data_IF_302702785542
#
_entry.id   IF_302702785542
#
_cell.length_a   1.000
_cell.length_b   1.000
_cell.length_c   1.000
_cell.angle_alpha   90.00
_cell.angle_beta   90.00
_cell.angle_gamma   90.00
#
_symmetry.space_group_name_H-M   'P 1'
#
loop_
_entity.id
_entity.type
_entity.pdbx_description
1 polymer ?
#
# COMPACT_ATOMS: atom_id res chain seq x y z
N UNK A 1 -1.79 -1.68 -14.36
CA UNK A 1 -0.60 -2.47 -12.90
C UNK A 1 -0.52 -3.34 -13.89
N UNK A 2 0.72 -3.95 -13.68
CA UNK A 2 1.55 -4.81 -14.24
C UNK A 2 1.53 -6.27 -13.52
N UNK A 3 1.85 -6.17 -12.55
CA UNK A 3 2.06 -7.34 -11.71
C UNK A 3 1.10 -7.22 -9.37
N UNK A 4 -0.28 -6.87 -10.23
CA UNK A 4 -1.10 -5.93 -9.12
C UNK A 4 -0.65 -7.19 -7.70
N UNK A 5 -0.52 -8.96 -8.14
CA UNK A 5 -0.60 -10.06 -7.22
C UNK A 5 0.97 -9.97 -6.28
N UNK A 6 1.83 -9.34 -6.50
CA UNK A 6 3.08 -8.68 -6.19
C UNK A 6 3.10 -7.86 -5.00
N UNK A 7 2.16 -6.96 -4.96
CA UNK A 7 1.89 -5.56 -4.24
C UNK A 7 2.05 -5.70 -2.58
N UNK A 8 1.17 -6.98 -2.45
CA UNK A 8 1.25 -7.30 -0.55
C UNK A 8 2.21 -7.77 -0.29
N UNK A 9 3.25 -8.66 -1.18
CA UNK A 9 4.31 -9.35 -0.83
C UNK A 9 5.55 -8.40 -1.00
N UNK A 10 5.36 -7.51 -2.10
CA UNK A 10 6.79 -6.55 -1.60
C UNK A 10 6.92 -5.48 -1.53
N UNK A 11 5.31 -5.10 -0.96
CA UNK A 11 5.16 -4.16 0.13
C UNK A 11 5.42 -4.37 1.65
N UNK A 12 5.29 -5.68 2.10
CA UNK A 12 5.26 -6.52 3.22
C UNK A 12 7.19 -6.20 3.21
N UNK A 13 7.86 -6.79 2.44
CA UNK A 13 9.21 -7.48 2.68
C UNK A 13 9.51 -5.33 2.41
N UNK A 14 9.58 -4.50 1.87
CA UNK A 14 9.65 -3.48 1.93
C UNK A 14 9.91 -2.41 3.69
N UNK A 15 8.43 -2.78 4.02
CA UNK A 15 8.21 -2.92 5.36
C UNK A 15 9.23 -3.62 6.32
N UNK A 16 9.38 -4.79 5.98
CA UNK A 16 10.00 -5.92 6.84
C UNK A 16 11.79 -5.39 7.20
N UNK A 17 11.97 -4.53 5.56
CA UNK A 17 13.52 -3.94 5.72
C UNK A 17 13.68 -3.25 6.89
N UNK A 18 13.19 -1.77 6.93
CA UNK A 18 13.01 -0.37 7.02
C UNK A 18 12.79 -0.59 8.64
N UNK A 19 11.81 -1.48 8.80
CA UNK A 19 10.80 -1.24 10.15
C UNK A 19 10.94 -2.42 11.33
N UNK A 20 11.83 -3.43 10.51
CA UNK A 20 12.20 -4.45 11.39
C UNK A 20 13.11 -5.45 11.44
N UNK A 21 14.07 -4.57 10.23
CA UNK A 21 15.70 -5.48 10.36
C UNK A 21 16.79 -4.04 10.36
N UNK A 22 16.36 -2.52 10.52
CA UNK A 22 16.57 -1.55 9.96
C UNK A 22 17.63 -1.39 8.78
N UNK A 23 17.30 -1.91 7.81
CA UNK A 23 17.60 -2.02 6.46
C UNK A 23 17.07 -1.04 5.84
N UNK A 24 18.09 -0.19 4.76
CA UNK A 24 17.58 0.49 3.88
C UNK A 24 17.04 -0.19 2.80
N UNK A 25 16.20 1.32 2.30
CA UNK A 25 14.79 1.19 1.06
C UNK A 25 15.69 2.37 -0.13
N UNK A 26 16.53 2.82 -0.29
CA UNK A 26 16.61 4.14 -0.73
C UNK A 26 17.46 3.54 -2.10
N UNK A 27 18.50 2.41 -1.89
CA UNK A 27 19.34 1.94 -3.13
C UNK A 27 18.22 1.03 -3.71
N UNK A 28 18.98 0.85 -5.10
CA UNK A 28 18.36 -0.04 -6.13
C UNK A 28 18.69 -1.34 -5.39
N UNK A 29 19.86 -1.64 -4.91
CA UNK A 29 19.89 -3.48 -4.85
C UNK A 29 18.49 -3.56 -3.39
N UNK A 30 18.75 -2.57 -2.55
CA UNK A 30 18.20 -2.75 -1.30
C UNK A 30 16.73 -2.94 -1.90
N UNK A 31 16.10 -2.70 -2.80
CA UNK A 31 15.01 -2.65 -3.85
C UNK A 31 14.65 -3.79 -3.99
N UNK A 32 15.73 -4.54 -4.71
CA UNK A 32 15.74 -5.47 -5.76
C UNK A 32 16.03 -6.56 -4.78
N UNK A 33 16.54 -6.93 -3.68
CA UNK A 33 16.61 -7.70 -2.68
C UNK A 33 15.22 -7.71 -1.80
N UNK A 34 14.29 -6.76 -1.83
CA UNK A 34 13.27 -6.98 -1.44
C UNK A 34 12.32 -7.59 -2.26
N UNK A 35 11.84 -7.24 -3.53
CA UNK A 35 11.51 -7.54 -4.32
C UNK A 35 11.67 -9.46 -4.92
N UNK A 36 12.66 -9.93 -4.61
CA UNK A 36 13.44 -11.01 -4.79
C UNK A 36 12.77 -11.88 -3.92
N UNK A 37 12.99 -11.71 -2.48
CA UNK A 37 12.68 -12.02 -1.39
C UNK A 37 11.05 -11.57 -1.10
N UNK A 38 10.53 -11.30 -1.67
CA UNK A 38 8.66 -11.11 -1.90
C UNK A 38 8.63 -12.17 -3.04
N UNK A 39 9.32 -13.15 -4.01
CA UNK A 39 9.36 -13.94 -4.61
C UNK A 39 9.18 -13.31 -6.45
N UNK A 40 9.84 -12.19 -6.56
CA UNK A 40 10.00 -11.55 -7.94
C UNK A 40 11.04 -12.10 -8.43
N UNK A 41 10.83 -12.61 -9.77
CA UNK A 41 12.38 -13.09 -10.56
C UNK A 41 13.01 -11.63 -10.74
N UNK A 42 14.10 -12.25 -10.54
CA UNK A 42 15.33 -10.94 -10.53
C UNK A 42 14.97 -10.17 -11.77
N UNK A 43 14.92 -11.02 -12.82
CA UNK A 43 14.60 -10.24 -14.32
C UNK A 43 13.73 -8.94 -14.26
N UNK A 44 12.20 -9.66 -13.68
CA UNK A 44 11.41 -8.98 -13.65
C UNK A 44 11.36 -7.99 -12.65
N UNK A 45 12.41 -8.36 -11.00
CA UNK A 45 12.04 -7.14 -10.28
C UNK A 45 13.37 -5.52 -10.60
N UNK A 46 14.45 -5.99 -11.78
CA UNK A 46 15.16 -5.45 -12.77
C UNK A 46 14.61 -4.23 -13.24
N UNK A 47 13.24 -4.95 -14.61
CA UNK A 47 12.68 -4.55 -15.29
C UNK A 47 12.18 -3.38 -14.48
N UNK A 48 11.18 -3.61 -13.64
CA UNK A 48 10.22 -2.44 -12.86
C UNK A 48 11.11 -1.52 -12.16
N UNK A 49 12.46 -1.87 -12.08
CA UNK A 49 13.09 -1.12 -10.77
C UNK A 49 13.67 0.00 -12.25
N UNK A 50 14.16 -0.31 -13.77
CA UNK A 50 14.22 0.21 -14.35
C UNK A 50 13.33 1.23 -14.87
N UNK A 51 11.63 1.21 -14.63
CA UNK A 51 11.06 1.79 -14.73
C UNK A 51 10.51 2.70 -13.42
N UNK A 52 10.82 2.75 -12.86
CA UNK A 52 10.90 3.68 -11.64
C UNK A 52 11.13 5.18 -11.75
N UNK A 53 11.91 5.85 -12.60
CA UNK A 53 12.38 7.16 -13.29
C UNK A 53 11.03 7.72 -14.25
N UNK A 54 10.58 6.71 -15.02
CA UNK A 54 9.73 6.68 -15.93
C UNK A 54 8.25 7.82 -15.55
N UNK A 55 7.82 8.44 -17.21
CA UNK A 55 6.90 9.47 -16.29
C UNK A 55 5.86 8.69 -15.84
N UNK A 56 5.20 7.96 -16.89
CA UNK A 56 4.18 7.30 -16.51
C UNK A 56 4.10 6.30 -14.36
N UNK A 57 5.42 6.21 -14.11
CA UNK A 57 5.31 5.73 -12.93
C UNK A 57 5.09 6.96 -12.03
N UNK A 58 5.97 7.88 -11.95
CA UNK A 58 6.02 8.85 -11.30
C UNK A 58 4.39 9.64 -11.47
N UNK A 59 3.54 9.82 -12.59
CA UNK A 59 2.16 10.88 -12.65
C UNK A 59 1.30 9.37 -11.66
N UNK A 60 1.46 8.24 -12.26
CA UNK A 60 0.70 7.48 -11.39
C UNK A 60 0.61 7.40 -9.88
N UNK A 61 2.15 7.64 -9.31
CA UNK A 61 2.75 7.58 -7.97
C UNK A 61 1.62 8.61 -7.50
N UNK A 62 1.82 9.96 -8.57
CA UNK A 62 1.24 11.17 -7.95
C UNK A 62 -0.36 10.99 -8.11
N UNK A 63 -0.94 10.60 -9.20
CA UNK A 63 -2.17 10.92 -9.08
C UNK A 63 -3.01 9.75 -8.24
N UNK A 64 -2.32 9.12 -7.51
CA UNK A 64 -2.51 8.02 -6.27
C UNK A 64 -3.00 9.02 -4.34
N UNK A 65 -1.87 9.61 -4.58
CA UNK A 65 -1.71 9.91 -3.27
C UNK A 65 -2.67 11.69 -3.49
N UNK A 66 -2.57 12.55 -4.82
CA UNK A 66 -3.77 13.45 -4.76
C UNK A 66 -4.98 13.22 -5.04
N UNK A 67 -5.88 11.61 -5.31
CA UNK A 67 -6.91 11.11 -4.86
C UNK A 67 -6.96 10.79 -3.10
N UNK A 68 -5.64 10.60 -2.81
CA UNK A 68 -5.53 10.36 -1.16
C UNK A 68 -6.08 11.87 -0.18
N UNK A 69 -5.26 12.94 -0.94
CA UNK A 69 -5.70 14.18 -0.82
C UNK A 69 -7.29 14.93 -0.67
N UNK A 70 -7.74 14.11 -1.94
CA UNK A 70 -9.15 14.09 -2.73
C UNK A 70 -10.13 13.69 -1.47
N UNK A 71 -10.07 12.94 -0.96
CA UNK A 71 -10.68 11.59 0.39
C UNK A 71 -10.40 12.88 1.75
N UNK A 72 -9.47 13.91 1.62
CA UNK A 72 -9.38 14.46 2.93
C UNK A 72 -8.51 14.11 3.56
N UNK A 73 -7.33 13.11 3.59
CA UNK A 73 -6.17 12.44 3.51
C UNK A 73 -5.69 13.57 4.75
N UNK A 74 -4.96 13.59 5.54
CA UNK A 74 -4.17 14.40 6.41
C UNK A 74 -2.52 13.87 6.87
N UNK A 75 -2.32 12.69 6.98
CA UNK A 75 -1.30 11.45 6.96
C UNK A 75 -2.06 10.03 6.99
N UNK A 76 -0.88 9.28 7.06
CA UNK A 76 -1.25 7.56 6.75
C UNK A 76 -0.89 6.93 7.94
N UNK A 77 -1.50 5.74 8.08
CA UNK A 77 -2.43 4.95 6.94
C UNK A 77 -3.88 5.83 6.95
N UNK A 78 -4.39 5.32 6.31
CA UNK A 78 -6.22 5.82 5.84
C UNK A 78 -7.04 4.79 5.04
N UNK A 79 -8.40 4.50 5.23
CA UNK A 79 -8.72 3.72 4.44
C UNK A 79 -10.10 4.57 4.33
N UNK A 80 -10.35 4.00 3.17
CA UNK A 80 -11.56 4.70 2.21
C UNK A 80 -12.34 3.14 1.72
N UNK A 81 -13.61 3.59 2.66
CA UNK A 81 -15.06 2.41 2.43
C UNK A 81 -16.10 2.76 1.97
N UNK A 82 -16.46 2.38 0.83
CA UNK A 82 -17.75 2.87 -0.27
C UNK A 82 -18.90 1.43 -0.10
N UNK A 83 -19.85 2.25 0.93
CA UNK A 83 -20.78 1.02 1.11
C UNK A 83 -21.85 1.48 0.84
N UNK A 84 -23.02 1.07 0.72
CA UNK A 84 -24.62 1.77 0.40
C UNK A 84 -24.91 2.94 -0.39
N UNK A 85 -23.77 3.44 -1.29
CA UNK A 85 -23.07 4.62 -1.78
C UNK A 85 -22.84 5.87 -1.14
N UNK A 86 -22.43 5.36 -0.16
CA UNK A 86 -21.75 6.59 1.08
C UNK A 86 -20.19 6.33 0.70
N UNK A 87 -19.77 6.90 0.75
CA UNK A 87 -18.27 7.38 1.02
C UNK A 87 -17.60 7.56 2.86
N UNK A 88 -17.05 6.63 2.62
CA UNK A 88 -16.57 7.17 4.71
C UNK A 88 -14.68 6.62 4.67
N UNK A 89 -14.12 8.13 5.41
CA UNK A 89 -12.54 7.90 5.63
C UNK A 89 -12.37 7.70 7.08
N UNK A 90 -11.84 6.51 7.19
CA UNK A 90 -10.87 6.54 8.15
C UNK A 90 -9.43 6.54 8.45
N UNK A 91 -8.89 7.62 9.18
CA UNK A 91 -7.79 7.49 9.35
C UNK A 91 -7.19 6.75 10.69
N UNK A 92 -5.62 6.24 10.55
CA UNK A 92 -5.25 5.10 11.45
C UNK A 92 -5.43 4.04 11.55
N UNK A 93 -4.92 3.04 12.18
CA UNK A 93 -4.60 1.68 12.19
C UNK A 93 -5.44 1.01 13.37
N UNK A 94 -6.29 1.75 14.24
CA UNK A 94 -7.49 1.47 15.31
C UNK A 94 -8.44 1.77 14.70
N UNK A 95 -8.72 2.08 13.74
CA UNK A 95 -10.28 2.33 12.89
C UNK A 95 -11.12 1.08 12.46
N UNK A 96 -10.12 0.14 12.59
CA UNK A 96 -10.81 -1.53 11.78
C UNK A 96 -11.74 -1.89 12.28
N UNK A 97 -12.22 -1.79 13.63
CA UNK A 97 -13.25 -2.25 14.80
C UNK A 97 -14.17 -1.39 13.73
N UNK A 98 -14.52 -0.15 13.91
CA UNK A 98 -15.37 0.48 13.51
C UNK A 98 -15.68 0.54 11.93
N UNK A 99 -14.47 0.43 11.49
CA UNK A 99 -15.04 -0.31 9.27
C UNK A 99 -15.56 -1.42 9.49
N UNK A 100 -15.31 -2.44 10.53
CA UNK A 100 -16.20 -3.98 10.37
C UNK A 100 -17.39 -3.42 10.76
N UNK A 101 -17.53 -2.76 11.89
CA UNK A 101 -19.26 -2.46 12.08
C UNK A 101 -19.92 -1.50 10.72
N UNK A 102 -19.55 -0.77 9.91
CA UNK A 102 -19.44 0.01 9.12
C UNK A 102 -19.71 -1.05 7.66
N UNK A 103 -19.02 -2.18 7.75
CA UNK A 103 -18.90 -3.42 6.79
C UNK A 103 -20.35 -4.46 7.17
N UNK A 104 -20.88 -4.70 8.31
CA UNK A 104 -21.72 -5.40 8.78
C UNK A 104 -20.88 -6.53 9.12
N UNK A 105 -19.61 -6.68 9.45
CA UNK A 105 -18.76 -7.68 9.65
C UNK A 105 -18.34 -7.81 10.87
N UNK A 106 -18.86 -6.94 11.92
CA UNK A 106 -18.87 -6.77 13.13
C UNK A 106 -20.16 -6.80 14.21
N UNK A 107 -20.47 -7.73 14.60
CA UNK A 107 -21.66 -7.42 15.63
C UNK A 107 -21.00 -7.43 17.19
N UNK A 108 -22.05 -6.16 18.05
CA UNK A 108 -21.48 -6.33 19.50
C UNK A 108 -22.32 -7.27 19.44
N UNK A 109 -21.60 -8.33 21.13
CA UNK A 109 -22.21 -9.19 21.41
C UNK A 109 -23.54 -9.10 22.01
N UNK A 110 -23.84 -8.02 21.98
CA UNK A 110 -25.44 -7.43 22.80
C UNK A 110 -26.29 -7.35 21.75
N UNK A 111 -26.15 -6.83 20.46
CA UNK A 111 -27.03 -6.12 19.67
C UNK A 111 -27.61 -7.52 18.70
#
# INVERSE_FOLDING_TARGET
MEQPEMLENVSRELWMRIWSRDEDITESQSILAAAEKAGMATEQAQKFLGKMTTAQVKDKLKETTEAACKYGAFGLPFTVAHVDGKTHMFFGSDRMELLAYLLGKFKFPFS
#
